data_IF_594762153449
#
_entry.id   IF_594762153449
#
_cell.length_a   1.000
_cell.length_b   1.000
_cell.length_c   1.000
_cell.angle_alpha   90.00
_cell.angle_beta   90.00
_cell.angle_gamma   90.00
#
_symmetry.space_group_name_H-M   'P 1'
#
loop_
_entity.id
_entity.type
_entity.pdbx_description
1 polymer ?
#
# COMPACT_ATOMS: atom_id res chain seq x y z
N UNK A 1 11.15 4.32 12.20
CA UNK A 1 11.71 4.65 10.65
C UNK A 1 11.87 2.63 10.33
N UNK A 2 11.18 2.55 9.06
CA UNK A 2 11.46 1.01 8.82
C UNK A 2 12.36 0.56 7.99
N UNK A 3 13.35 -0.32 8.88
CA UNK A 3 14.29 -1.01 8.15
C UNK A 3 14.31 -1.73 6.93
N UNK A 4 15.48 -1.72 5.76
CA UNK A 4 14.95 -2.21 4.85
C UNK A 4 14.70 -3.85 4.45
N UNK A 5 15.03 -4.17 5.46
CA UNK A 5 14.77 -5.91 6.05
C UNK A 5 13.22 -5.87 6.27
N UNK A 6 12.58 -5.24 7.39
CA UNK A 6 11.45 -5.22 7.85
C UNK A 6 10.72 -4.94 6.51
N UNK A 7 11.14 -3.69 5.91
CA UNK A 7 10.24 -3.55 4.96
C UNK A 7 10.01 -4.80 3.40
N UNK A 8 11.54 -5.07 3.29
CA UNK A 8 11.54 -6.36 2.34
C UNK A 8 10.38 -7.67 3.40
N UNK A 9 10.48 -7.75 4.40
CA UNK A 9 10.11 -9.20 4.95
C UNK A 9 8.29 -8.66 4.60
N UNK A 10 8.13 -7.48 4.84
CA UNK A 10 6.66 -6.78 4.65
C UNK A 10 5.51 -7.37 3.31
N UNK A 11 6.85 -6.99 2.70
CA UNK A 11 6.58 -6.72 1.02
C UNK A 11 6.58 -8.38 0.59
N UNK A 12 7.20 -9.42 0.99
CA UNK A 12 7.33 -11.00 1.09
C UNK A 12 5.99 -11.43 2.06
N UNK A 13 5.76 -11.05 3.09
CA UNK A 13 4.51 -11.76 3.79
C UNK A 13 3.18 -11.49 3.12
N UNK A 14 3.45 -9.99 2.03
CA UNK A 14 2.03 -9.79 1.10
C UNK A 14 1.95 -10.54 -0.06
N UNK A 15 2.81 -11.09 -0.08
CA UNK A 15 2.79 -12.51 -1.13
C UNK A 15 2.08 -13.52 -0.84
N UNK A 16 1.33 -14.01 -1.83
CA UNK A 16 0.10 -15.03 -1.93
C UNK A 16 0.70 -16.18 -1.44
N UNK A 17 2.07 -17.28 -2.47
CA UNK A 17 2.63 -18.13 -2.09
C UNK A 17 3.47 -18.57 -0.67
N UNK A 18 3.69 -17.67 -0.37
CA UNK A 18 4.27 -17.12 1.12
C UNK A 18 3.19 -17.71 1.98
N UNK A 19 1.96 -17.44 2.18
CA UNK A 19 1.41 -17.51 2.99
C UNK A 19 0.57 -18.78 3.10
N UNK A 20 -0.21 -19.23 1.67
CA UNK A 20 0.04 -20.37 1.21
C UNK A 20 0.81 -21.86 1.73
N UNK A 21 2.17 -21.69 1.31
CA UNK A 21 3.20 -22.44 2.14
C UNK A 21 3.45 -22.67 3.25
N UNK A 22 2.80 -21.52 4.27
CA UNK A 22 3.05 -21.55 5.88
C UNK A 22 2.04 -22.00 6.23
N UNK A 23 1.26 -21.80 5.97
CA UNK A 23 -0.46 -22.51 6.50
C UNK A 23 -0.14 -24.09 5.58
N UNK A 24 -0.05 -24.44 4.86
CA UNK A 24 0.16 -25.69 3.78
C UNK A 24 1.56 -26.28 4.97
N UNK A 25 3.05 -26.18 5.12
CA UNK A 25 3.62 -26.71 6.02
C UNK A 25 3.24 -26.69 7.47
N UNK A 26 2.00 -25.75 8.46
CA UNK A 26 1.40 -26.11 9.58
C UNK A 26 0.04 -27.49 9.57
N UNK A 27 -0.23 -27.51 8.51
CA UNK A 27 -1.59 -28.69 8.21
C UNK A 27 -0.60 -29.88 8.39
N UNK A 28 0.41 -29.96 7.12
CA UNK A 28 1.40 -31.12 7.04
C UNK A 28 2.12 -31.38 8.65
N UNK A 29 2.21 -30.36 9.43
CA UNK A 29 3.08 -30.35 11.04
C UNK A 29 2.01 -30.91 11.89
N UNK A 30 0.74 -30.23 11.67
CA UNK A 30 -0.25 -30.88 12.70
C UNK A 30 -0.61 -32.35 12.53
N UNK A 31 -0.83 -32.28 11.26
CA UNK A 31 -1.02 -34.02 11.04
C UNK A 31 0.42 -34.92 11.42
N UNK A 32 1.68 -34.97 11.10
CA UNK A 32 2.78 -35.55 11.69
C UNK A 32 3.13 -35.14 13.45
N UNK A 33 2.48 -34.47 13.63
CA UNK A 33 2.34 -34.21 15.16
C UNK A 33 1.66 -34.98 15.98
N UNK A 34 0.31 -35.59 15.43
CA UNK A 34 -0.27 -36.41 15.70
C UNK A 34 0.11 -37.82 16.32
N UNK A 35 0.96 -38.03 14.90
CA UNK A 35 1.38 -39.70 15.17
C UNK A 35 2.88 -39.43 15.95
N UNK A 36 3.34 -38.34 16.36
CA UNK A 36 4.37 -38.24 17.82
C UNK A 36 3.68 -38.09 19.00
N UNK A 37 2.97 -37.70 19.38
CA UNK A 37 1.77 -37.18 20.45
C UNK A 37 1.39 -38.64 21.05
N UNK A 38 0.81 -39.62 19.94
CA UNK A 38 0.03 -40.87 20.23
C UNK A 38 1.15 -41.74 21.30
N UNK A 39 1.72 -42.28 21.65
CA UNK A 39 2.47 -42.42 22.65
C UNK A 39 2.45 -42.03 23.96
N UNK A 40 1.98 -40.45 24.23
CA UNK A 40 1.50 -40.15 25.51
C UNK A 40 0.21 -40.21 25.52
N UNK A 41 -0.88 -40.53 24.98
CA UNK A 41 -2.21 -40.27 24.88
C UNK A 41 -2.73 -41.73 25.78
N UNK A 42 -3.18 -41.49 26.73
CA UNK A 42 -3.86 -42.97 27.29
C UNK A 42 -4.79 -43.76 26.43
N UNK A 43 -4.85 -44.93 26.79
CA UNK A 43 -5.12 -46.37 25.50
C UNK A 43 -6.85 -45.97 25.73
N UNK A 44 -7.46 -45.28 27.32
CA UNK A 44 -8.56 -45.67 27.25
C UNK A 44 -9.64 -44.27 26.37
N UNK A 45 -9.31 -43.39 25.64
CA UNK A 45 -9.67 -42.64 25.15
C UNK A 45 -9.63 -43.20 23.54
N UNK A 46 -8.70 -43.77 23.09
CA UNK A 46 -8.95 -44.56 21.99
C UNK A 46 -9.73 -45.70 21.55
N UNK A 47 -10.54 -46.21 22.30
CA UNK A 47 -11.56 -47.62 21.57
C UNK A 47 -13.08 -47.00 21.39
N UNK A 48 -12.69 -45.59 21.24
CA UNK A 48 -14.90 -45.06 21.03
C UNK A 48 -14.56 -43.66 19.67
N UNK A 49 -13.46 -43.63 19.29
CA UNK A 49 -13.44 -42.97 18.09
C UNK A 49 -13.45 -43.60 16.47
N UNK A 50 -14.47 -44.07 16.26
CA UNK A 50 -13.95 -45.11 15.08
C UNK A 50 -13.03 -44.36 13.74
N UNK A 51 -11.93 -45.10 13.43
CA UNK A 51 -11.60 -44.49 12.27
C UNK A 51 -12.03 -43.97 10.81
N UNK A 52 -13.13 -44.88 11.04
CA UNK A 52 -14.36 -44.88 9.49
C UNK A 52 -14.96 -43.71 9.68
N UNK A 53 -15.18 -42.90 10.41
CA UNK A 53 -15.71 -41.67 11.05
C UNK A 53 -14.66 -40.55 10.23
N UNK A 54 -13.45 -40.53 11.15
CA UNK A 54 -12.31 -39.86 10.42
C UNK A 54 -11.83 -39.64 9.08
N UNK A 55 -11.60 -40.75 8.42
CA UNK A 55 -11.52 -41.02 6.85
C UNK A 55 -12.46 -40.66 6.05
N UNK A 56 -13.91 -40.47 6.56
CA UNK A 56 -15.00 -39.76 6.05
C UNK A 56 -15.21 -38.78 6.11
N UNK A 57 -14.29 -37.97 6.84
CA UNK A 57 -14.51 -36.25 6.94
C UNK A 57 -13.24 -36.11 6.56
N UNK A 58 -12.00 -36.56 6.42
CA UNK A 58 -10.80 -36.44 5.63
C UNK A 58 -11.05 -36.65 4.35
N UNK A 59 -11.74 -37.36 3.78
CA UNK A 59 -12.31 -37.58 1.99
C UNK A 59 -13.08 -36.49 1.69
N UNK A 60 -14.17 -36.07 2.36
CA UNK A 60 -15.07 -34.81 2.20
C UNK A 60 -14.27 -33.82 2.13
N UNK A 61 -13.15 -33.21 3.44
CA UNK A 61 -12.34 -32.42 3.25
C UNK A 61 -11.64 -32.20 1.54
N UNK A 62 -11.08 -33.06 1.51
CA UNK A 62 -9.82 -33.41 0.25
C UNK A 62 -10.52 -33.15 -0.70
N UNK A 63 -11.56 -33.65 -1.22
CA UNK A 63 -12.62 -33.63 -2.40
C UNK A 63 -13.14 -31.98 -2.22
N UNK A 64 -13.77 -31.57 -1.40
CA UNK A 64 -14.64 -30.31 -1.09
C UNK A 64 -13.76 -29.31 -1.10
N UNK A 65 -12.55 -29.14 -1.02
CA UNK A 65 -11.55 -27.85 -0.60
C UNK A 65 -10.99 -27.62 -1.68
N UNK A 66 -10.56 -28.60 -2.69
CA UNK A 66 -10.03 -28.30 -3.98
C UNK A 66 -10.62 -27.73 -5.00
N UNK A 67 -12.19 -28.14 -4.94
CA UNK A 67 -12.71 -27.33 -5.37
C UNK A 67 -13.40 -25.86 -5.03
N UNK A 68 -13.41 -25.86 -3.50
CA UNK A 68 -13.80 -24.32 -3.54
C UNK A 68 -12.63 -23.32 -3.04
N UNK A 69 -11.37 -24.21 -3.01
CA UNK A 69 -9.70 -23.39 -3.37
C UNK A 69 -10.36 -22.51 -4.95
N UNK A 70 -10.80 -23.99 -6.05
CA UNK A 70 -10.36 -23.05 -7.21
C UNK A 70 -11.44 -22.35 -7.57
N UNK A 71 -12.63 -22.78 -7.00
CA UNK A 71 -14.04 -21.30 -7.21
C UNK A 71 -13.49 -20.27 -6.41
N UNK A 72 -12.48 -19.88 -5.80
CA UNK A 72 -12.04 -18.60 -4.98
C UNK A 72 -11.11 -18.35 -5.94
N UNK A 73 -9.89 -18.80 -6.35
CA UNK A 73 -8.81 -18.18 -7.32
C UNK A 73 -9.67 -17.92 -8.35
N UNK A 74 -10.94 -18.28 -8.80
CA UNK A 74 -11.23 -17.98 -10.56
C UNK A 74 -12.17 -16.79 -10.01
N UNK A 75 -12.53 -16.38 -8.70
CA UNK A 75 -13.60 -15.30 -8.60
C UNK A 75 -12.46 -14.32 -7.79
N UNK A 76 -11.42 -14.84 -7.58
CA UNK A 76 -10.31 -13.46 -7.58
C UNK A 76 -9.68 -12.99 -8.54
N UNK A 77 -9.68 -13.69 -9.30
CA UNK A 77 -8.89 -13.55 -10.97
C UNK A 77 -10.05 -12.50 -11.68
N UNK A 78 -11.04 -13.26 -11.74
CA UNK A 78 -12.36 -12.05 -12.12
C UNK A 78 -12.15 -10.55 -12.08
N UNK A 79 -12.15 -10.86 -10.37
CA UNK A 79 -12.38 -9.35 -9.64
C UNK A 79 -11.10 -8.45 -9.91
N UNK A 80 -9.94 -9.26 -10.13
CA UNK A 80 -8.54 -8.30 -10.62
C UNK A 80 -9.27 -8.15 -11.62
N UNK A 81 -9.61 -8.87 -12.89
CA UNK A 81 -9.75 -8.52 -14.17
C UNK A 81 -10.66 -7.25 -14.26
N UNK A 82 -11.81 -7.38 -13.31
CA UNK A 82 -12.82 -6.40 -12.96
C UNK A 82 -12.23 -4.80 -12.86
N UNK A 83 -11.70 -5.08 -12.01
CA UNK A 83 -10.72 -3.61 -11.82
C UNK A 83 -9.94 -3.14 -12.13
N UNK A 84 -9.06 -3.80 -13.24
CA UNK A 84 -8.26 -3.56 -14.42
C UNK A 84 -9.02 -2.93 -15.00
N UNK A 85 -10.20 -3.10 -15.50
CA UNK A 85 -11.49 -2.32 -16.45
C UNK A 85 -12.16 -1.85 -16.17
N UNK A 86 -12.15 -1.62 -14.68
CA UNK A 86 -12.97 -0.41 -14.14
C UNK A 86 -12.31 0.85 -13.78
N UNK A 87 -10.94 0.21 -13.00
CA UNK A 87 -10.47 1.35 -12.73
C UNK A 87 -8.90 1.66 -13.05
N UNK A 88 -8.11 1.10 -12.51
CA UNK A 88 -6.36 1.07 -13.35
C UNK A 88 -5.90 -0.17 -12.91
N UNK A 89 -5.07 -0.65 -13.66
CA UNK A 89 -3.90 -1.97 -13.60
C UNK A 89 -2.96 -1.27 -12.27
N UNK A 90 -2.75 -0.39 -11.54
CA UNK A 90 -2.13 0.30 -10.37
C UNK A 90 -2.41 0.14 -9.56
N UNK A 91 -4.11 0.42 -9.56
CA UNK A 91 -4.77 -0.16 -7.90
C UNK A 91 -4.61 -1.52 -8.19
N UNK A 92 -5.06 -2.37 -8.68
CA UNK A 92 -4.90 -3.72 -8.75
C UNK A 92 -4.03 -4.44 -8.09
N UNK A 93 -2.99 -3.95 -7.70
CA UNK A 93 -1.58 -4.39 -7.39
C UNK A 93 -2.71 -4.20 -5.65
N UNK A 94 -2.53 -3.60 -4.90
CA UNK A 94 -3.49 -2.79 -3.34
C UNK A 94 -4.29 -4.58 -3.67
N UNK A 95 -5.23 -4.92 -4.27
CA UNK A 95 -6.28 -6.01 -4.66
C UNK A 95 -5.18 -7.15 -4.60
N UNK A 96 -4.31 -6.97 -4.99
CA UNK A 96 -3.28 -8.82 -5.19
C UNK A 96 -2.75 -8.71 -3.68
N UNK A 97 -2.16 -7.79 -3.20
CA UNK A 97 -2.07 -7.80 -1.66
C UNK A 97 -3.14 -7.98 -0.45
N UNK A 98 -4.13 -7.96 -0.77
CA UNK A 98 -5.29 -8.60 0.18
C UNK A 98 -4.79 -9.77 1.03
N UNK A 99 -4.74 -9.64 2.28
CA UNK A 99 -4.03 -10.66 3.60
C UNK A 99 -5.54 -11.53 4.15
N UNK A 100 -7.23 -10.77 3.74
CA UNK A 100 -7.80 -11.75 3.47
C UNK A 100 -8.10 -12.49 3.17
N UNK A 101 -7.99 -12.02 1.57
CA UNK A 101 -8.71 -13.25 -0.13
C UNK A 101 -7.50 -14.35 0.55
N UNK A 102 -6.06 -13.68 0.80
CA UNK A 102 -4.84 -14.51 0.73
C UNK A 102 -5.19 -15.67 1.64
N UNK A 103 -5.28 -15.33 3.30
CA UNK A 103 -5.49 -16.01 3.85
C UNK A 103 -6.75 -16.95 3.95
N UNK A 104 -8.13 -17.02 3.38
CA UNK A 104 -9.49 -17.46 2.93
C UNK A 104 -8.73 -18.79 1.92
N UNK A 105 -7.46 -18.28 0.91
CA UNK A 105 -7.27 -19.20 0.05
C UNK A 105 -5.99 -20.37 0.45
N UNK A 106 -5.56 -19.31 1.29
CA UNK A 106 -4.54 -20.42 2.20
C UNK A 106 -5.11 -21.35 3.18
N UNK A 107 -6.17 -21.09 3.75
CA UNK A 107 -6.98 -22.13 4.99
C UNK A 107 -7.47 -22.90 4.27
N UNK A 108 -8.16 -22.61 2.87
CA UNK A 108 -8.70 -24.32 1.76
C UNK A 108 -7.60 -24.78 1.11
N UNK A 109 -6.45 -24.26 0.97
CA UNK A 109 -5.51 -25.37 0.37
C UNK A 109 -4.92 -26.06 1.25
N UNK A 110 -4.56 -25.08 2.55
CA UNK A 110 -4.06 -25.86 4.16
C UNK A 110 -4.89 -26.99 4.50
N UNK A 111 -6.63 -26.75 4.70
CA UNK A 111 -7.09 -27.99 5.06
C UNK A 111 -7.32 -28.94 4.10
N UNK A 112 -7.15 -28.67 2.55
CA UNK A 112 -7.01 -29.57 1.59
C UNK A 112 -5.54 -30.26 1.27
N UNK A 113 -4.69 -30.00 2.32
CA UNK A 113 -3.25 -30.67 2.43
C UNK A 113 -3.05 -31.59 3.40
N UNK A 114 -4.13 -31.09 4.64
CA UNK A 114 -4.32 -31.20 5.95
C UNK A 114 -4.98 -32.84 5.90
N UNK A 115 -5.69 -33.04 5.06
CA UNK A 115 -6.76 -33.74 4.49
C UNK A 115 -6.26 -35.11 3.95
N UNK A 116 -5.37 -34.84 2.72
CA UNK A 116 -4.68 -35.99 2.13
C UNK A 116 -3.26 -36.19 2.84
N UNK A 117 -2.72 -35.58 4.01
CA UNK A 117 -1.38 -35.99 4.67
C UNK A 117 -2.05 -36.98 5.79
N UNK A 118 -3.34 -36.47 6.25
CA UNK A 118 -4.46 -37.58 7.45
C UNK A 118 -4.55 -38.22 6.48
N UNK A 119 -5.29 -38.66 5.10
CA UNK A 119 -5.65 -39.67 4.72
C UNK A 119 -4.36 -40.98 4.24
N UNK A 120 -3.22 -40.06 4.16
CA UNK A 120 -1.92 -41.02 3.63
C UNK A 120 -1.75 -41.47 4.82
N UNK A 121 -1.30 -40.89 6.16
CA UNK A 121 -0.61 -41.40 7.27
C UNK A 121 -1.84 -42.66 7.85
N UNK A 122 -2.84 -42.07 7.84
CA UNK A 122 -4.59 -43.48 8.44
C UNK A 122 -3.70 -44.63 7.39
N UNK A 123 -3.64 -44.32 6.25
CA UNK A 123 -3.40 -45.49 5.28
C UNK A 123 -2.51 -46.57 5.00
N UNK A 124 -1.38 -45.47 5.34
CA UNK A 124 0.35 -46.25 6.20
C UNK A 124 -0.01 -46.79 7.41
N UNK A 125 -1.07 -46.65 8.22
CA UNK A 125 -1.44 -47.06 9.70
C UNK A 125 -0.14 -46.58 10.71
N UNK A 126 -0.02 -45.42 10.35
CA UNK A 126 0.78 -44.54 10.96
C UNK A 126 0.30 -43.85 12.49
N UNK A 127 -0.79 -43.92 12.33
CA UNK A 127 -1.78 -43.66 13.86
C UNK A 127 -2.21 -44.65 14.26
N UNK A 128 -1.59 -44.64 15.64
CA UNK A 128 -2.32 -45.06 16.98
C UNK A 128 -3.62 -44.89 17.13
N UNK A 129 -4.40 -45.91 18.01
CA UNK A 129 -5.22 -45.41 18.55
C UNK A 129 -5.52 -43.83 19.52
N UNK A 130 -4.54 -43.32 19.96
CA UNK A 130 -4.78 -42.38 20.51
C UNK A 130 -4.25 -40.87 19.48
N UNK A 131 -3.48 -41.08 18.51
CA UNK A 131 -3.35 -40.89 17.33
C UNK A 131 -4.41 -39.99 16.43
N UNK A 132 -5.24 -41.27 16.10
CA UNK A 132 -6.68 -41.14 16.12
C UNK A 132 -7.59 -40.67 16.11
N UNK A 133 -8.13 -40.23 17.84
CA UNK A 133 -8.69 -39.77 18.69
C UNK A 133 -7.91 -38.05 18.15
N UNK A 134 -6.69 -37.75 18.37
CA UNK A 134 -6.08 -36.32 18.29
C UNK A 134 -6.63 -35.53 16.76
N UNK A 135 -6.36 -36.85 16.12
CA UNK A 135 -6.76 -36.45 14.62
C UNK A 135 -8.46 -35.70 14.36
N UNK A 136 -9.22 -37.25 14.58
CA UNK A 136 -10.34 -36.66 14.74
C UNK A 136 -10.67 -35.41 14.85
N UNK A 137 -10.48 -35.08 16.47
CA UNK A 137 -10.44 -33.90 17.11
C UNK A 137 -9.64 -32.40 16.43
N UNK A 138 -8.92 -32.71 15.87
CA UNK A 138 -8.03 -31.75 14.61
C UNK A 138 -8.77 -31.46 13.66
N UNK A 139 -8.88 -32.24 13.10
CA UNK A 139 -10.42 -32.45 11.65
C UNK A 139 -11.55 -32.03 11.97
N UNK A 140 -12.59 -31.67 12.99
CA UNK A 140 -13.36 -30.92 13.70
C UNK A 140 -13.31 -29.41 13.96
N UNK A 141 -12.03 -28.99 14.32
CA UNK A 141 -11.54 -28.26 14.61
C UNK A 141 -11.28 -27.37 13.24
N UNK A 142 -10.43 -27.97 12.20
CA UNK A 142 -10.27 -27.57 10.86
C UNK A 142 -11.53 -27.01 9.95
N UNK A 143 -12.59 -28.43 10.28
CA UNK A 143 -14.13 -28.23 9.84
C UNK A 143 -14.67 -26.73 10.59
N UNK A 144 -14.65 -26.26 11.25
CA UNK A 144 -14.56 -25.43 11.83
C UNK A 144 -14.44 -24.32 11.35
N UNK A 145 -13.06 -24.16 11.32
CA UNK A 145 -12.24 -22.97 10.80
C UNK A 145 -12.64 -22.80 9.25
N UNK A 146 -12.76 -24.02 7.92
CA UNK A 146 -13.15 -23.97 7.09
C UNK A 146 -14.38 -22.91 6.84
N UNK A 147 -15.71 -23.54 7.69
CA UNK A 147 -17.12 -22.92 7.52
C UNK A 147 -16.95 -21.40 8.14
N UNK A 148 -16.22 -21.04 8.90
CA UNK A 148 -15.77 -19.53 9.26
C UNK A 148 -15.42 -18.69 8.32
N UNK A 149 -14.35 -19.68 7.88
CA UNK A 149 -13.21 -18.78 6.78
C UNK A 149 -14.24 -18.73 5.33
N UNK A 150 -15.37 -19.96 4.66
CA UNK A 150 -16.12 -19.74 3.86
C UNK A 150 -17.08 -18.55 4.42
N UNK A 151 -17.81 -18.20 5.15
CA UNK A 151 -18.70 -17.40 5.61
C UNK A 151 -17.85 -15.90 5.78
N UNK A 152 -16.52 -16.18 6.18
CA UNK A 152 -15.97 -14.23 5.86
C UNK A 152 -15.81 -14.05 4.79
N UNK A 153 -15.23 -15.48 3.69
CA UNK A 153 -15.04 -15.41 2.24
C UNK A 153 -16.54 -14.92 1.51
N UNK A 154 -17.39 -14.96 1.76
CA UNK A 154 -18.60 -14.76 1.24
C UNK A 154 -18.99 -13.42 1.53
N UNK A 155 -18.83 -12.70 2.71
CA UNK A 155 -18.88 -11.54 3.12
C UNK A 155 -18.55 -10.51 2.53
N UNK A 156 -16.70 -11.01 2.58
CA UNK A 156 -15.83 -10.34 1.32
C UNK A 156 -15.99 -9.85 -0.04
N UNK A 157 -16.73 -10.95 -0.44
CA UNK A 157 -17.10 -11.10 -2.02
C UNK A 157 -17.53 -10.16 -2.53
N UNK A 158 -18.99 -9.52 -1.82
CA UNK A 158 -19.98 -8.52 -1.97
C UNK A 158 -19.32 -7.32 -2.69
N UNK A 159 -18.16 -6.58 -1.72
CA UNK A 159 -17.63 -5.66 -1.45
C UNK A 159 -16.12 -5.89 -2.60
N UNK A 160 -15.68 -6.32 -2.61
CA UNK A 160 -14.43 -7.26 -3.75
C UNK A 160 -13.91 -6.58 -4.86
N UNK A 161 -13.33 -6.32 -5.46
CA UNK A 161 -13.00 -5.58 -7.05
C UNK A 161 -14.19 -4.32 -6.99
N UNK A 162 -14.83 -3.93 -6.48
CA UNK A 162 -15.82 -2.83 -6.58
C UNK A 162 -14.83 -1.58 -7.12
N UNK A 163 -15.39 -0.27 -7.66
CA UNK A 163 -14.56 0.32 -7.65
C UNK A 163 -14.40 1.08 -6.29
N UNK A 164 -15.91 0.86 -5.71
CA UNK A 164 -15.80 1.99 -4.38
C UNK A 164 -14.81 1.28 -3.25
N UNK A 165 -14.47 0.29 -3.85
CA UNK A 165 -13.75 -0.79 -2.53
C UNK A 165 -11.74 -0.49 -2.86
N UNK A 166 -11.60 -0.47 -4.33
CA UNK A 166 -10.61 -0.26 -4.52
C UNK A 166 -10.20 0.99 -4.54
N UNK A 167 -10.90 1.70 -5.18
CA UNK A 167 -10.83 3.83 -4.86
C UNK A 167 -10.39 3.54 -3.00
N UNK A 168 -10.84 3.02 -2.15
CA UNK A 168 -10.70 3.33 -0.47
C UNK A 168 -9.10 2.45 -0.14
N UNK A 169 -9.01 1.37 -0.86
CA UNK A 169 -7.39 0.91 -0.59
C UNK A 169 -6.31 2.03 -1.14
N UNK A 170 -6.51 2.60 -2.09
CA UNK A 170 -6.02 3.79 -2.64
C UNK A 170 -5.50 4.86 -2.09
N UNK A 171 -6.83 4.94 -1.59
CA UNK A 171 -6.84 6.13 -0.46
C UNK A 171 -6.44 5.95 0.47
N UNK A 172 -6.52 4.68 1.21
CA UNK A 172 -5.86 4.21 2.46
C UNK A 172 -4.29 4.33 2.37
N UNK A 173 -3.94 3.88 1.47
CA UNK A 173 -2.11 3.74 0.86
C UNK A 173 -1.68 5.12 0.75
N UNK A 174 -1.89 5.86 0.51
CA UNK A 174 -2.21 7.61 0.02
C UNK A 174 -1.86 8.14 1.31
N UNK A 175 -2.77 8.18 2.05
CA UNK A 175 -3.07 8.75 3.54
C UNK A 175 -1.77 7.81 4.45
N UNK A 176 -1.53 6.78 4.21
CA UNK A 176 -0.59 5.94 5.24
C UNK A 176 1.09 6.37 5.10
N UNK A 177 1.10 6.66 3.33
CA UNK A 177 2.34 7.18 2.41
C UNK A 177 2.65 8.62 3.11
N UNK A 178 1.25 9.92 3.00
CA UNK A 178 1.77 10.76 3.44
C UNK A 178 1.66 11.41 5.17
N UNK A 179 0.93 10.33 5.63
CA UNK A 179 1.04 10.53 7.22
C UNK A 179 2.52 10.29 7.70
N UNK A 180 2.96 9.39 7.02
CA UNK A 180 4.30 8.81 7.69
C UNK A 180 5.40 10.18 6.97
N UNK A 181 5.12 10.50 6.02
CA UNK A 181 6.45 11.78 5.71
C UNK A 181 5.51 12.90 6.69
N UNK A 182 4.23 13.12 7.00
CA UNK A 182 4.67 14.25 7.42
C UNK A 182 4.72 14.19 9.15
N UNK A 183 4.36 13.15 9.77
CA UNK A 183 5.20 12.69 11.11
C UNK A 183 6.67 12.58 11.08
N UNK A 184 7.68 12.10 9.62
CA UNK A 184 8.74 12.13 9.61
C UNK A 184 9.17 12.90 8.29
N UNK A 185 9.46 14.03 8.52
CA UNK A 185 9.74 15.30 7.54
C UNK A 185 10.90 14.42 6.75
N UNK A 186 11.39 14.32 5.55
CA UNK A 186 12.28 13.85 4.73
C UNK A 186 12.65 12.89 4.84
N UNK A 187 11.70 11.81 5.03
CA UNK A 187 12.07 10.35 6.09
C UNK A 187 12.70 10.30 7.44
N UNK A 188 12.76 11.69 8.11
CA UNK A 188 13.78 12.25 9.30
C UNK A 188 15.19 11.95 9.13
N UNK A 189 15.28 12.87 8.16
CA UNK A 189 16.35 13.69 7.32
C UNK A 189 16.25 15.08 7.65
N UNK A 190 17.43 15.66 7.02
CA UNK A 190 17.60 17.13 6.36
C UNK A 190 16.73 17.68 5.87
N UNK A 191 16.21 18.37 6.05
CA UNK A 191 15.16 19.02 4.54
C UNK A 191 16.44 19.96 3.71
N UNK A 192 16.87 19.43 2.39
CA UNK A 192 17.67 19.70 1.31
C UNK A 192 16.63 20.56 0.73
N UNK A 193 16.60 21.22 0.60
CA UNK A 193 15.75 22.79 -0.16
C UNK A 193 16.96 23.78 -1.15
N UNK A 194 18.41 23.55 -0.75
CA UNK A 194 19.20 24.38 -1.74
C UNK A 194 20.44 23.53 -2.10
N UNK A 195 20.46 22.86 -3.21
CA UNK A 195 21.24 22.20 -3.85
C UNK A 195 23.05 23.06 -3.77
N UNK A 196 22.66 24.32 -3.59
CA UNK A 196 24.25 25.22 -3.58
C UNK A 196 25.24 24.35 -2.23
N UNK A 197 23.97 24.22 -1.22
CA UNK A 197 24.57 22.94 0.12
C UNK A 197 26.02 22.15 -0.13
N UNK A 198 25.80 21.83 -1.44
CA UNK A 198 26.44 20.30 -1.66
C UNK A 198 27.81 20.67 -2.16
N UNK A 199 29.02 20.24 -1.64
CA UNK A 199 29.74 20.85 -2.20
C UNK A 199 30.44 20.20 -3.32
N UNK A 200 31.35 21.08 -4.52
CA UNK A 200 31.04 20.90 -5.82
C UNK A 200 32.56 19.23 -5.39
N UNK A 201 33.04 19.12 -4.61
CA UNK A 201 33.63 17.84 -4.24
C UNK A 201 33.04 16.71 -3.98
N UNK A 202 31.77 16.91 -3.69
CA UNK A 202 30.96 15.71 -3.12
C UNK A 202 30.73 14.75 -4.57
N UNK A 203 30.83 13.20 -3.88
CA UNK A 203 30.95 12.25 -5.05
C UNK A 203 29.84 12.05 -5.33
N UNK A 204 29.66 11.27 -6.60
CA UNK A 204 28.32 10.63 -6.73
C UNK A 204 28.00 9.59 -6.65
N UNK A 205 27.47 9.00 -6.27
CA UNK A 205 26.59 7.62 -5.88
C UNK A 205 25.40 7.07 -6.95
N UNK A 206 26.02 6.85 -7.68
CA UNK A 206 24.91 6.46 -9.03
C UNK A 206 23.76 5.10 -8.62
N UNK A 207 22.84 5.38 -9.67
CA UNK A 207 21.70 4.16 -9.41
C UNK A 207 22.91 2.98 -10.54
N UNK A 208 22.33 1.90 -10.08
CA UNK A 208 22.96 0.62 -10.64
C UNK A 208 21.93 0.13 -11.74
N UNK A 209 20.59 0.64 -11.78
CA UNK A 209 19.75 -0.10 -13.01
C UNK A 209 18.77 1.27 -13.41
N UNK A 210 18.28 1.26 -14.09
CA UNK A 210 17.26 2.24 -14.82
C UNK A 210 15.55 1.42 -14.16
N UNK A 211 14.93 2.19 -13.11
CA UNK A 211 13.88 1.79 -12.45
C UNK A 211 13.84 2.91 -11.55
N UNK A 212 12.45 3.04 -10.94
CA UNK A 212 11.86 4.15 -9.92
C UNK A 212 12.94 3.54 -8.10
N UNK A 213 13.17 4.32 -7.52
CA UNK A 213 13.19 4.39 -5.80
C UNK A 213 12.00 3.88 -5.53
N UNK A 214 12.21 2.48 -4.59
CA UNK A 214 10.62 2.08 -4.08
C UNK A 214 10.70 2.61 -2.62
N UNK A 215 12.03 2.39 -1.99
CA UNK A 215 12.17 2.24 -0.67
C UNK A 215 13.81 2.88 -0.35
N UNK A 216 13.68 4.08 0.51
CA UNK A 216 15.22 4.65 1.22
C UNK A 216 15.38 4.44 2.80
N UNK A 217 16.02 3.25 2.91
CA UNK A 217 16.60 3.29 4.42
C UNK A 217 17.23 4.43 4.77
N UNK A 218 16.84 5.55 5.02
CA UNK A 218 17.59 7.10 5.92
C UNK A 218 17.99 6.39 7.23
N UNK A 219 17.40 5.49 7.73
CA UNK A 219 18.66 5.12 9.20
C UNK A 219 19.82 4.17 8.99
N UNK A 220 19.48 3.68 8.44
CA UNK A 220 21.03 3.00 7.78
C UNK A 220 21.70 3.84 7.36
N UNK A 221 21.44 4.87 6.18
CA UNK A 221 22.02 6.02 5.31
C UNK A 221 23.10 6.96 6.92
N UNK A 222 22.53 7.11 7.54
CA UNK A 222 22.72 8.27 8.27
C UNK A 222 23.86 7.26 9.81
N UNK A 223 23.19 6.17 9.87
CA UNK A 223 24.47 5.40 11.03
C UNK A 223 26.01 5.06 9.76
N UNK A 224 25.73 4.87 8.71
CA UNK A 224 27.26 4.62 8.02
C UNK A 224 27.59 5.98 7.47
N UNK A 225 26.67 6.95 7.38
CA UNK A 225 27.51 8.45 7.30
C UNK A 225 28.08 8.51 8.76
N UNK A 226 27.72 8.58 9.98
CA UNK A 226 28.04 9.43 11.26
C UNK A 226 29.49 8.01 11.27
N UNK A 227 29.59 6.64 11.11
CA UNK A 227 30.48 5.88 11.17
C UNK A 227 31.74 6.06 10.51
N UNK A 228 31.67 6.77 9.64
CA UNK A 228 32.50 7.14 8.48
C UNK A 228 32.98 8.48 8.04
N UNK A 229 32.33 9.43 9.24
CA UNK A 229 32.37 10.63 9.17
C UNK A 229 31.91 11.32 7.54
N UNK A 230 31.13 10.77 6.94
CA UNK A 230 30.42 11.33 5.43
C UNK A 230 28.96 11.94 5.71
N UNK A 231 29.13 13.17 4.89
CA UNK A 231 27.45 13.25 4.68
C UNK A 231 26.75 12.95 3.53
N UNK A 232 25.70 12.69 3.94
CA UNK A 232 24.50 12.26 2.25
C UNK A 232 23.94 12.91 2.02
N UNK A 233 23.82 13.50 1.02
CA UNK A 233 22.77 14.50 0.17
C UNK A 233 22.08 13.00 -0.68
N UNK A 234 20.64 12.85 -0.83
CA UNK A 234 20.30 12.42 -1.36
C UNK A 234 19.02 13.30 -2.06
N UNK A 235 18.79 12.93 -3.91
CA UNK A 235 18.49 13.80 -4.39
C UNK A 235 17.65 13.21 -5.11
N UNK A 236 17.53 11.77 -5.25
CA UNK A 236 16.02 10.58 -5.57
C UNK A 236 15.36 10.39 -4.88
N UNK A 237 14.50 10.57 -4.52
CA UNK A 237 12.95 10.75 -3.90
C UNK A 237 12.23 9.32 -3.72
N UNK A 238 11.52 8.76 -2.78
CA UNK A 238 10.56 7.52 -3.34
C UNK A 238 9.47 8.10 -4.31
N UNK A 239 9.86 7.52 -5.11
CA UNK A 239 9.19 7.29 -6.52
C UNK A 239 9.84 7.96 -7.63
N UNK A 240 10.82 8.40 -7.50
CA UNK A 240 11.93 9.09 -7.90
C UNK A 240 12.73 8.05 -9.28
N UNK A 241 12.09 8.34 -11.04
CA UNK A 241 12.78 7.25 -11.75
C UNK A 241 14.34 8.04 -11.75
N UNK A 242 14.91 6.58 -12.26
CA UNK A 242 16.07 7.01 -11.85
C UNK A 242 17.34 6.10 -12.74
N UNK A 243 18.46 6.13 -13.37
CA UNK A 243 19.26 5.01 -14.51
C UNK A 243 20.78 5.85 -13.93
N UNK A 244 21.26 5.05 -14.76
CA UNK A 244 22.76 4.81 -14.21
C UNK A 244 23.52 6.51 -14.34
N UNK A 245 23.28 7.47 -15.63
CA UNK A 245 23.53 8.60 -15.34
C UNK A 245 22.47 9.63 -14.06
N UNK A 246 21.61 9.63 -13.76
CA UNK A 246 21.03 10.07 -12.86
C UNK A 246 21.82 9.85 -11.31
N UNK A 247 21.94 10.64 -10.15
CA UNK A 247 22.35 10.01 -9.45
C UNK A 247 21.63 9.71 -7.95
N UNK A 248 21.60 9.10 -7.17
CA UNK A 248 20.85 8.73 -5.98
C UNK A 248 20.64 9.77 -5.37
N UNK A 249 22.36 9.88 -4.78
CA UNK A 249 22.94 10.58 -3.65
C UNK A 249 23.95 11.38 -4.38
N UNK A 250 24.80 12.32 -3.13
CA UNK A 250 25.78 12.68 -3.26
C UNK A 250 26.27 13.02 -2.33
N UNK A 251 27.78 12.55 -2.12
CA UNK A 251 28.29 11.92 -0.41
C UNK A 251 29.08 12.97 -0.28
N UNK A 252 29.49 14.38 0.43
CA UNK A 252 30.97 14.66 0.88
C UNK A 252 31.35 13.85 2.25
N UNK A 253 32.79 13.52 1.76
CA UNK A 253 33.57 12.60 2.18
C UNK A 253 34.11 12.00 0.95
N UNK A 254 35.53 10.69 1.64
CA UNK A 254 36.04 10.00 0.64
C UNK A 254 35.36 8.57 0.67
N UNK A 255 34.89 8.45 -0.22
CA UNK A 255 34.05 6.52 -0.24
C UNK A 255 34.95 5.95 -0.85
N UNK A 256 35.23 4.96 -0.19
CA UNK A 256 35.70 3.65 -1.17
C UNK A 256 34.74 2.89 -1.72
N UNK A 257 35.20 1.81 -2.41
CA UNK A 257 34.12 0.91 -3.54
C UNK A 257 33.04 -0.05 -2.51
N UNK A 258 33.87 -0.32 -1.13
CA UNK A 258 32.82 -1.10 -0.18
C UNK A 258 32.05 -0.47 0.45
N UNK A 259 31.98 0.69 0.78
CA UNK A 259 31.36 1.87 1.46
C UNK A 259 30.13 2.27 0.49
N UNK A 260 30.77 2.67 -0.96
CA UNK A 260 29.63 2.84 -2.03
C UNK A 260 28.55 1.61 -2.03
N UNK A 261 29.00 0.57 -1.86
CA UNK A 261 28.10 -0.94 -1.84
C UNK A 261 27.10 -1.30 -1.27
N UNK A 262 27.49 -0.40 0.02
CA UNK A 262 26.59 -0.22 1.26
C UNK A 262 25.73 0.64 1.53
N UNK A 263 26.06 1.91 0.87
CA UNK A 263 25.19 2.82 0.73
C UNK A 263 24.41 2.94 -0.28
N UNK A 264 24.75 2.25 -1.69
CA UNK A 264 23.88 1.38 -2.59
C UNK A 264 22.99 0.80 -1.92
N UNK A 265 23.08 -0.79 -0.90
CA UNK A 265 21.74 -1.35 -0.03
C UNK A 265 21.05 -0.55 0.61
N UNK A 266 21.52 0.67 1.00
CA UNK A 266 20.36 1.40 1.94
C UNK A 266 19.38 1.92 0.86
N UNK A 267 18.92 1.69 -0.68
CA UNK A 267 18.30 1.78 -2.10
C UNK A 267 17.11 0.32 -1.78
N UNK A 268 16.08 0.48 -2.51
CA UNK A 268 15.88 -0.28 -3.12
C UNK A 268 15.36 0.16 -4.73
N UNK A 269 15.67 -0.23 -5.95
CA UNK A 269 15.19 -0.16 -6.71
C UNK A 269 14.48 -1.07 -7.92
N UNK A 270 13.22 -0.86 -8.21
CA UNK A 270 12.54 -1.93 -8.99
C UNK A 270 11.78 -0.74 -10.24
N UNK A 271 11.11 -2.02 -11.32
CA UNK A 271 10.31 -1.12 -12.60
C UNK A 271 9.39 -0.85 -12.03
N UNK A 272 8.92 -0.63 -11.12
CA UNK A 272 7.74 0.07 -10.68
C UNK A 272 7.49 1.10 -9.25
N UNK A 273 7.42 2.14 -9.56
CA UNK A 273 6.55 2.48 -8.05
C UNK A 273 5.86 1.52 -7.36
N UNK A 274 6.23 1.95 -5.79
CA UNK A 274 5.77 1.46 -4.47
C UNK A 274 4.28 2.62 -4.12
N UNK A 275 3.66 2.02 -3.22
CA UNK A 275 3.21 2.76 -2.33
C UNK A 275 3.31 2.79 -1.15
N UNK A 276 4.06 2.36 -0.61
CA UNK A 276 4.91 2.47 0.75
C UNK A 276 5.43 3.39 1.61
N UNK A 277 6.28 3.95 0.56
CA UNK A 277 7.35 5.40 0.99
C UNK A 277 6.47 6.48 -0.07
N UNK A 278 6.03 6.46 -1.18
CA UNK A 278 5.52 7.17 -2.07
C UNK A 278 4.06 7.81 -1.84
N UNK A 279 4.49 9.17 -1.30
CA UNK A 279 2.42 9.69 -0.99
C UNK A 279 2.12 10.61 -2.41
N UNK A 280 3.01 10.32 -3.23
CA UNK A 280 2.80 11.32 -4.24
C UNK A 280 1.63 9.86 -5.11
N UNK A 281 2.56 8.41 -5.34
CA UNK A 281 1.85 7.45 -5.99
C UNK A 281 0.51 7.18 -5.94
N UNK A 282 -0.03 7.35 -4.99
CA UNK A 282 -1.70 6.83 -4.60
C UNK A 282 -2.59 7.89 -4.93
N UNK A 283 -1.91 9.53 -5.50
CA UNK A 283 -2.67 10.12 -5.43
C UNK A 283 -2.74 10.58 -6.92
N UNK A 284 -1.22 9.98 -7.64
CA UNK A 284 -1.37 9.86 -9.41
C UNK A 284 -2.45 8.90 -9.71
N UNK A 285 -2.58 7.79 -8.76
CA UNK A 285 -3.47 6.15 -8.90
C UNK A 285 -4.85 6.82 -8.73
N UNK A 286 -5.12 7.52 -7.51
CA UNK A 286 -6.34 7.36 -7.50
C UNK A 286 -7.04 8.87 -8.67
N UNK A 287 -6.01 10.08 -9.20
CA UNK A 287 -5.75 10.76 -11.02
C UNK A 287 -6.47 10.30 -11.80
N UNK A 288 -5.76 8.67 -11.71
CA UNK A 288 -6.14 8.05 -13.16
C UNK A 288 -7.56 7.74 -13.28
N UNK A 289 -7.65 7.46 -11.82
CA UNK A 289 -9.36 6.62 -11.71
C UNK A 289 -10.18 7.84 -12.30
N UNK A 290 -9.92 9.12 -11.66
CA UNK A 290 -11.19 9.89 -11.86
C UNK A 290 -10.97 10.42 -13.43
N UNK A 291 -9.68 10.49 -13.93
CA UNK A 291 -9.48 10.70 -15.43
C UNK A 291 -10.13 9.32 -16.49
N UNK A 292 -9.94 7.93 -15.43
CA UNK A 292 -10.71 7.61 -16.37
C UNK A 292 -12.22 7.38 -16.14
N UNK A 293 -13.04 7.76 -15.42
CA UNK A 293 -14.45 7.76 -14.77
C UNK A 293 -14.74 8.70 -16.23
N UNK A 294 -14.02 10.07 -16.16
CA UNK A 294 -14.52 11.11 -16.78
C UNK A 294 -14.36 10.82 -18.40
N UNK A 295 -13.67 9.84 -18.86
CA UNK A 295 -13.12 9.54 -20.18
C UNK A 295 -14.68 9.15 -20.86
N UNK A 296 -14.83 9.33 -22.42
CA UNK A 296 -16.19 9.35 -23.37
C UNK A 296 -16.32 8.22 -22.99
N UNK A 297 -15.24 7.09 -22.85
CA UNK A 297 -15.53 5.60 -22.49
C UNK A 297 -16.55 5.39 -21.36
N UNK A 298 -16.27 5.73 -20.58
CA UNK A 298 -17.27 5.60 -18.81
C UNK A 298 -18.42 6.39 -18.44
N UNK A 299 -17.71 7.69 -18.57
CA UNK A 299 -19.23 9.06 -18.28
C UNK A 299 -19.32 8.93 -17.30
N UNK A 300 -18.72 8.60 -16.10
CA UNK A 300 -19.11 8.43 -14.59
C UNK A 300 -18.40 9.59 -14.04
N UNK A 301 -18.81 10.83 -13.79
CA UNK A 301 -18.44 12.06 -13.30
C UNK A 301 -18.65 11.73 -11.94
N UNK A 302 -19.39 10.99 -11.41
CA UNK A 302 -19.50 10.50 -10.24
C UNK A 302 -18.43 10.23 -9.33
N UNK A 303 -18.20 9.74 -9.88
CA UNK A 303 -16.63 8.16 -9.28
C UNK A 303 -15.45 9.36 -9.25
N UNK A 304 -15.37 10.51 -10.20
CA UNK A 304 -15.37 11.77 -10.10
C UNK A 304 -15.09 12.63 -8.98
N UNK A 305 -16.18 12.74 -8.39
CA UNK A 305 -16.55 13.60 -7.39
C UNK A 305 -16.08 12.89 -6.29
N UNK A 306 -16.45 11.78 -6.20
CA UNK A 306 -15.88 11.01 -5.08
C UNK A 306 -14.52 11.13 -4.93
N UNK A 307 -13.61 10.89 -6.27
CA UNK A 307 -11.78 10.96 -5.78
C UNK A 307 -11.36 12.33 -5.57
N UNK A 308 -12.43 13.20 -6.21
CA UNK A 308 -12.13 14.84 -5.14
C UNK A 308 -11.89 14.95 -3.94
N UNK A 309 -13.12 13.99 -3.03
CA UNK A 309 -13.43 14.24 -2.22
C UNK A 309 -12.59 13.54 -0.98
N UNK A 310 -11.88 12.47 -1.82
CA UNK A 310 -11.19 11.63 -0.86
C UNK A 310 -9.44 12.30 -1.07
N UNK A 311 -9.64 12.89 -1.77
CA UNK A 311 -8.18 14.14 -1.98
C UNK A 311 -8.00 14.77 -0.39
N UNK A 312 -9.03 15.40 -0.42
CA UNK A 312 -9.80 16.66 1.39
C UNK A 312 -9.22 15.60 2.15
N UNK A 313 -9.53 14.57 2.45
CA UNK A 313 -9.56 13.18 3.55
C UNK A 313 -7.63 13.29 3.90
N UNK A 314 -7.09 12.34 2.21
CA UNK A 314 -5.94 12.25 2.67
C UNK A 314 -5.36 13.52 2.87
N UNK A 315 -5.34 14.46 2.35
CA UNK A 315 -4.06 16.13 2.48
C UNK A 315 -4.37 16.89 3.44
N UNK A 316 -5.46 16.64 4.38
CA UNK A 316 -6.14 17.15 5.50
C UNK A 316 -5.28 16.77 6.33
N UNK A 317 -3.88 15.82 6.45
CA UNK A 317 -3.08 15.33 7.78
C UNK A 317 -2.18 16.21 7.53
N UNK A 318 -1.85 17.33 6.45
CA UNK A 318 -0.25 17.97 6.14
C UNK A 318 0.12 18.80 7.07
N UNK A 319 -1.32 19.55 7.50
CA UNK A 319 -0.98 20.65 8.83
C UNK A 319 -0.69 20.49 10.03
N UNK A 320 -1.28 18.94 10.29
CA UNK A 320 -1.38 18.52 11.68
C UNK A 320 -0.51 18.23 12.64
N UNK A 321 1.09 18.41 11.56
CA UNK A 321 2.24 18.14 12.29
C UNK A 321 3.48 19.48 11.84
N UNK A 322 2.39 20.02 10.93
CA UNK A 322 3.52 21.55 10.52
C UNK A 322 3.53 22.32 11.26
N UNK A 323 2.20 22.33 11.87
CA UNK A 323 2.19 23.56 12.78
C UNK A 323 2.46 23.71 14.44
N UNK A 324 3.03 22.78 14.82
CA UNK A 324 3.24 22.01 16.44
C UNK A 324 2.38 22.27 17.24
N UNK A 325 1.22 22.33 16.87
CA UNK A 325 0.63 21.96 17.90
C UNK A 325 -0.33 20.70 18.26
N UNK A 326 1.29 19.77 18.44
CA UNK A 326 0.43 18.18 19.26
C UNK A 326 1.27 18.39 20.61
N UNK A 327 0.38 18.87 21.73
CA UNK A 327 0.46 18.34 23.09
C UNK A 327 2.01 16.87 23.44
N UNK A 328 2.42 17.79 24.25
CA UNK A 328 3.69 17.01 25.24
C UNK A 328 3.81 15.39 24.99
N UNK A 329 3.48 15.05 23.92
CA UNK A 329 3.36 13.30 24.30
C UNK A 329 3.30 12.72 22.40
N UNK A 330 3.96 13.50 21.50
CA UNK A 330 4.64 12.38 20.23
C UNK A 330 5.31 13.21 19.88
N UNK A 331 6.69 13.38 20.23
CA UNK A 331 8.14 13.73 19.80
C UNK A 331 7.75 13.81 18.36
N UNK A 332 8.48 15.34 18.48
CA UNK A 332 9.21 15.70 17.18
C UNK A 332 10.60 14.83 16.98
N UNK A 333 10.66 14.42 15.40
CA UNK A 333 11.66 13.67 15.26
C UNK A 333 12.89 14.18 16.08
N UNK A 334 13.48 13.08 16.67
CA UNK A 334 14.75 12.99 17.82
C UNK A 334 14.26 13.82 19.65
N UNK A 335 15.35 13.28 19.74
CA UNK A 335 15.47 14.19 21.31
C UNK A 335 15.60 15.71 20.87
N UNK A 336 14.91 16.44 21.40
CA UNK A 336 15.06 18.02 21.32
C UNK A 336 14.55 18.80 19.95
N UNK A 337 14.38 17.94 18.48
CA UNK A 337 13.87 18.69 17.72
C UNK A 337 15.43 18.64 16.70
N UNK A 338 15.91 17.61 16.66
CA UNK A 338 16.87 17.42 15.93
C UNK A 338 16.32 15.94 14.98
N UNK A 339 16.71 16.19 13.78
CA UNK A 339 16.34 15.09 12.84
C UNK A 339 16.54 14.14 13.32
N UNK A 340 16.11 12.77 13.19
CA UNK A 340 16.69 11.63 13.45
C UNK A 340 17.93 11.07 13.08
N UNK A 341 17.60 11.67 11.29
CA UNK A 341 18.96 11.27 10.92
C UNK A 341 20.25 12.50 10.25
N UNK A 342 20.86 12.72 11.37
CA UNK A 342 21.41 14.05 11.84
C UNK A 342 22.70 14.10 10.44
N UNK A 343 23.05 13.31 9.69
CA UNK A 343 24.62 13.31 8.28
C UNK A 343 23.54 13.18 6.93
N UNK A 344 22.39 13.24 7.39
CA UNK A 344 21.62 13.06 5.67
C UNK A 344 20.24 13.87 5.46
N UNK A 345 20.40 14.33 4.16
CA UNK A 345 19.87 15.42 3.67
C UNK A 345 19.05 14.73 2.76
N UNK A 346 17.83 15.22 2.29
CA UNK A 346 16.72 14.78 1.62
C UNK A 346 15.75 15.93 0.83
N UNK A 347 15.13 15.62 -0.12
CA UNK A 347 14.40 16.78 -0.72
C UNK A 347 12.98 16.70 0.07
N UNK A 348 12.51 17.93 0.67
CA UNK A 348 10.68 17.99 1.18
C UNK A 348 9.73 17.63 0.03
N UNK A 349 8.57 17.15 0.93
CA UNK A 349 7.75 16.46 -0.35
C UNK A 349 7.15 18.16 -0.69
N UNK A 350 7.25 18.68 -1.93
CA UNK A 350 6.62 19.98 -2.15
C UNK A 350 4.95 19.60 -2.42
N UNK A 351 4.16 20.40 -2.10
CA UNK A 351 2.89 20.18 -1.94
C UNK A 351 2.87 20.49 -3.51
N UNK A 352 3.24 21.10 -4.55
CA UNK A 352 2.85 21.95 -5.95
C UNK A 352 2.94 20.96 -6.80
N UNK A 353 4.53 19.50 -6.79
CA UNK A 353 4.36 18.61 -6.98
C UNK A 353 2.98 17.66 -6.84
N UNK A 354 2.61 17.68 -5.50
CA UNK A 354 1.56 16.47 -5.28
C UNK A 354 -0.08 17.31 -5.97
N UNK A 355 -0.54 18.82 -5.95
CA UNK A 355 -1.10 19.02 -6.94
C UNK A 355 -1.37 18.77 -8.20
N UNK A 356 0.05 18.87 -8.83
CA UNK A 356 -0.11 18.26 -10.27
C UNK A 356 -0.03 17.07 -10.62
N UNK A 357 -0.01 16.21 -9.76
CA UNK A 357 -0.16 14.95 -10.08
C UNK A 357 -1.35 14.47 -9.64
N UNK A 358 -2.58 15.47 -9.05
CA UNK A 358 -3.56 15.02 -8.79
C UNK A 358 -4.78 16.09 -9.66
N UNK A 359 -4.62 17.23 -9.02
CA UNK A 359 -5.44 17.94 -9.40
C UNK A 359 -5.42 18.42 -10.70
N UNK A 360 -4.44 18.41 -11.58
CA UNK A 360 -4.25 19.11 -13.09
C UNK A 360 -4.63 18.06 -14.45
N UNK A 361 -4.63 16.72 -13.90
CA UNK A 361 -5.31 15.42 -15.09
C UNK A 361 -6.73 15.62 -14.64
N UNK A 362 -7.40 15.62 -13.46
CA UNK A 362 -8.75 15.99 -13.39
C UNK A 362 -9.17 17.38 -14.06
N UNK A 363 -9.03 18.32 -13.55
CA UNK A 363 -9.20 19.63 -14.06
C UNK A 363 -9.37 19.54 -15.55
N UNK A 364 -8.36 19.05 -16.47
CA UNK A 364 -8.29 18.71 -18.04
C UNK A 364 -9.22 17.33 -18.60
N UNK A 365 -9.16 16.72 -18.07
CA UNK A 365 -10.47 15.83 -18.60
C UNK A 365 -11.88 16.15 -18.12
N UNK A 366 -12.37 16.53 -16.86
CA UNK A 366 -13.32 17.23 -16.59
C UNK A 366 -13.78 18.78 -16.95
N UNK A 367 -12.92 19.51 -17.74
CA UNK A 367 -12.81 20.26 -18.39
C UNK A 367 -14.44 21.24 -18.56
N UNK A 368 -15.27 20.28 -18.95
CA UNK A 368 -16.36 20.15 -20.12
C UNK A 368 -17.96 19.68 -19.03
N UNK A 369 -17.06 19.22 -17.81
CA UNK A 369 -18.58 18.78 -16.85
C UNK A 369 -18.71 19.67 -15.70
N UNK A 370 -19.71 20.44 -15.54
CA UNK A 370 -20.02 21.35 -14.62
C UNK A 370 -19.76 21.11 -13.00
N UNK A 371 -20.43 19.77 -13.24
CA UNK A 371 -20.62 19.44 -11.89
C UNK A 371 -19.53 18.71 -11.04
N UNK A 372 -18.25 18.21 -11.96
CA UNK A 372 -17.13 18.19 -12.02
C UNK A 372 -16.25 19.44 -10.85
N UNK A 373 -16.08 20.29 -12.48
CA UNK A 373 -15.35 21.90 -11.99
C UNK A 373 -16.13 22.43 -10.54
N UNK A 374 -17.32 22.36 -10.14
CA UNK A 374 -18.05 22.95 -8.99
C UNK A 374 -17.37 21.96 -8.15
N UNK A 375 -17.24 20.74 -7.75
CA UNK A 375 -16.77 19.59 -7.36
C UNK A 375 -15.31 20.37 -6.60
N UNK A 376 -14.63 20.65 -7.78
CA UNK A 376 -12.84 21.10 -7.57
C UNK A 376 -12.63 22.27 -6.91
N UNK A 377 -13.44 23.09 -7.43
CA UNK A 377 -13.49 24.29 -7.11
C UNK A 377 -14.27 24.57 -5.37
N UNK A 378 -14.51 23.73 -4.65
CA UNK A 378 -15.31 23.50 -3.91
C UNK A 378 -13.87 22.87 -2.62
N UNK A 379 -13.84 21.67 -3.24
CA UNK A 379 -12.33 20.85 -2.79
C UNK A 379 -11.26 21.77 -2.47
N UNK A 380 -10.71 22.95 -3.59
CA UNK A 380 -9.24 23.13 -3.50
C UNK A 380 -10.16 24.29 -2.61
N UNK A 381 -10.81 25.04 -2.98
CA UNK A 381 -11.16 26.33 -1.77
C UNK A 381 -11.15 25.11 -0.05
N UNK A 382 -11.84 24.05 0.49
CA UNK A 382 -11.49 23.70 1.77
C UNK A 382 -10.15 23.52 1.91
N UNK A 383 -9.39 22.76 1.03
CA UNK A 383 -7.94 22.54 1.37
C UNK A 383 -7.10 23.90 1.44
N UNK A 384 -7.64 24.86 0.91
CA UNK A 384 -6.47 26.41 1.23
C UNK A 384 -7.54 27.40 2.49
N UNK A 385 -8.42 26.70 3.02
CA UNK A 385 -9.70 27.34 4.53
C UNK A 385 -8.83 26.47 5.49
N UNK A 386 -8.38 25.24 5.14
CA UNK A 386 -7.75 24.12 6.27
C UNK A 386 -6.50 24.11 6.39
N UNK A 387 -6.04 24.42 5.52
CA UNK A 387 -3.92 24.55 5.77
C UNK A 387 -3.97 26.23 5.08
N UNK A 388 -4.29 27.39 5.58
CA UNK A 388 -3.00 28.41 5.10
C UNK A 388 -2.50 28.64 4.24
N UNK A 389 -1.46 28.18 5.23
CA UNK A 389 0.56 28.86 4.96
C UNK A 389 1.03 27.66 4.12
N UNK A 390 0.29 26.01 4.29
CA UNK A 390 0.72 25.09 3.62
C UNK A 390 0.18 24.81 2.48
N UNK A 391 -0.50 24.79 1.90
CA UNK A 391 -1.71 24.38 0.91
C UNK A 391 -2.33 25.77 0.49
N UNK A 392 -2.37 26.76 0.89
CA UNK A 392 -3.15 27.62 0.08
C UNK A 392 -2.69 28.13 -1.07
N UNK A 393 -1.89 28.68 -1.11
CA UNK A 393 -1.47 29.42 -2.36
C UNK A 393 -1.80 28.45 -3.21
N UNK A 394 -1.14 27.05 -3.53
CA UNK A 394 -0.90 26.17 -4.58
C UNK A 394 -2.81 25.93 -4.91
N UNK A 395 -3.17 25.77 -3.69
CA UNK A 395 -5.05 25.18 -4.06
C UNK A 395 -5.55 26.81 -4.70
N UNK A 396 -5.33 27.79 -4.45
CA UNK A 396 -5.94 28.84 -5.38
C UNK A 396 -5.02 29.05 -6.35
N UNK A 397 -3.67 28.52 -6.76
CA UNK A 397 -3.41 29.06 -8.11
C UNK A 397 -4.23 27.36 -8.87
N UNK A 398 -3.92 26.15 -8.58
CA UNK A 398 -4.87 25.08 -8.89
C UNK A 398 -6.83 25.58 -9.49
N UNK A 399 -7.10 26.04 -8.46
CA UNK A 399 -8.33 26.41 -8.49
C UNK A 399 -8.81 27.43 -9.65
N UNK A 400 -7.58 28.29 -9.62
CA UNK A 400 -7.82 29.52 -11.18
C UNK A 400 -7.33 28.53 -12.35
N UNK A 401 -6.27 27.53 -12.46
CA UNK A 401 -6.20 27.34 -13.55
C UNK A 401 -7.02 26.21 -14.14
N UNK A 402 -8.00 25.88 -13.30
CA UNK A 402 -9.45 24.62 -13.31
C UNK A 402 -10.23 25.72 -13.85
N UNK A 403 -10.70 26.78 -13.50
CA UNK A 403 -11.88 28.03 -13.63
C UNK A 403 -11.35 28.14 -15.24
N UNK A 404 -10.20 28.47 -15.55
CA UNK A 404 -9.27 29.03 -17.00
C UNK A 404 -9.63 27.83 -17.91
N UNK A 405 -9.58 26.36 -18.16
CA UNK A 405 -9.67 25.00 -18.49
C UNK A 405 -11.46 25.11 -18.63
N UNK A 406 -12.11 24.91 -17.52
CA UNK A 406 -13.24 25.23 -17.62
C UNK A 406 -13.98 25.98 -18.62
N UNK A 407 -14.04 27.38 -18.57
CA UNK A 407 -14.47 28.44 -18.86
C UNK A 407 -14.12 28.19 -20.45
N UNK A 408 -12.70 27.87 -21.19
CA UNK A 408 -12.58 27.25 -22.61
C UNK A 408 -13.35 26.40 -23.18
N UNK A 409 -14.19 25.25 -22.37
CA UNK A 409 -14.72 23.96 -22.73
C UNK A 409 -15.98 24.31 -22.56
N UNK A 410 -16.53 24.91 -21.57
CA UNK A 410 -17.13 24.72 -21.05
C UNK A 410 -18.77 25.83 -22.30
N UNK A 411 -19.89 25.37 -23.21
CA UNK A 411 -20.56 25.75 -24.17
C UNK A 411 -21.28 27.27 -23.73
N UNK A 412 -22.22 26.77 -22.86
CA UNK A 412 -23.35 27.31 -22.25
C UNK A 412 -22.62 28.89 -21.27
N UNK A 413 -23.11 30.04 -21.63
CA UNK A 413 -22.73 31.11 -20.90
C UNK A 413 -23.34 31.12 -19.37
N UNK A 414 -24.09 30.35 -19.19
CA UNK A 414 -24.66 30.35 -18.03
C UNK A 414 -23.21 29.39 -17.02
N UNK A 415 -23.24 28.79 -17.27
CA UNK A 415 -22.42 27.84 -16.35
C UNK A 415 -21.19 28.71 -16.27
N UNK A 416 -20.51 28.63 -16.71
CA UNK A 416 -19.52 29.62 -17.21
C UNK A 416 -19.55 31.23 -16.14
N UNK A 417 -20.64 31.60 -16.30
CA UNK A 417 -21.28 32.41 -15.39
C UNK A 417 -21.08 32.42 -13.59
N UNK A 418 -21.79 30.85 -13.71
CA UNK A 418 -22.01 30.49 -12.35
C UNK A 418 -20.77 29.66 -11.57
N UNK A 419 -20.06 29.06 -12.39
CA UNK A 419 -18.63 28.64 -11.98
C UNK A 419 -17.60 29.60 -11.74
N UNK A 420 -17.84 30.71 -12.60
CA UNK A 420 -17.01 32.05 -11.79
C UNK A 420 -17.52 32.59 -10.87
N UNK A 421 -18.48 33.16 -10.58
CA UNK A 421 -19.02 33.95 -9.68
C UNK A 421 -18.98 32.61 -8.23
N UNK A 422 -18.90 31.35 -8.62
CA UNK A 422 -18.62 30.67 -7.58
C UNK A 422 -17.20 30.54 -6.97
N UNK A 423 -16.22 30.64 -8.29
CA UNK A 423 -15.13 30.63 -7.56
C UNK A 423 -14.64 32.03 -7.11
N UNK A 424 -15.01 33.19 -7.39
CA UNK A 424 -14.74 34.59 -7.04
C UNK A 424 -15.32 34.78 -5.19
N UNK A 425 -16.76 33.63 -4.95
CA UNK A 425 -17.20 33.85 -3.44
C UNK A 425 -15.98 32.95 -2.78
N UNK A 426 -15.40 31.53 -3.52
CA UNK A 426 -14.61 31.05 -2.67
C UNK A 426 -13.22 31.19 -2.42
N UNK A 427 -12.68 32.02 -3.74
CA UNK A 427 -11.87 32.48 -3.26
C UNK A 427 -11.23 34.25 -4.07
N UNK A 428 -12.24 34.90 -2.84
CA UNK A 428 -12.16 36.72 -2.90
C UNK A 428 -10.53 37.44 -3.31
N UNK A 429 -10.63 37.70 -4.58
CA UNK A 429 -9.34 38.74 -5.18
C UNK A 429 -8.67 39.31 -3.33
N UNK A 430 -7.59 38.92 -3.81
CA UNK A 430 -6.74 39.57 -2.24
C UNK A 430 -6.53 41.28 -2.22
#
# INVERSE_FOLDING_TARGET
MISKWDWLWKQFSRTLWVRALLYSLLAIVTALVAIWIDPYIPADFGGRIGADAVDQILDIMASSMLAVTTFSLTVMVSAYSAATSSVTPRATRLLMQDTTTQNVLSTFLGAFLFSLVGIVGLNAGAYGDGGRVLLFVVSLAMILIVALTLLRWISHLTHFGRVGNTTERVEKAAHAALEYWVEHPCLGANPLTDLSVIPETAQTLPAWKVAYVEHIDTQKLSESACEWGLKVYVLAAPGSFVNPSTPLAKIEGSLTDEQRGILQGAFSLDAERSFDQDPRYGMCVLAEIASRALSPAVNDPGTAIDVLSRSVRILSCWEYHAAGRIDAGHKRAGKEGKPLCENVWMPPLDPQDVFNDFFTPIARDGAGMIEVQVRLQKVLSNLAELQPDTLGEVARDHARLALERAVQVLNLETDRRNLTDLSNRLFPPR
#
